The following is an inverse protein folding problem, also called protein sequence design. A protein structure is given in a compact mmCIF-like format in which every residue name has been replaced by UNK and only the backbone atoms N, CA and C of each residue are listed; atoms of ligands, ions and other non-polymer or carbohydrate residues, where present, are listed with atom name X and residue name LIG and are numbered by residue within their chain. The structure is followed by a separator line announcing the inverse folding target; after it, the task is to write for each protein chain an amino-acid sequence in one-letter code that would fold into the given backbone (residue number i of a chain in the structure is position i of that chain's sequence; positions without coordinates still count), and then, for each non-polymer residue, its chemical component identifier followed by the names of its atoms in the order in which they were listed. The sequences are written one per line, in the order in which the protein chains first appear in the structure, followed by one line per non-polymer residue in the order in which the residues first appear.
data_IF_239218951312
#
_entry.id   IF_239218951312
#
_cell.length_a   1.000
_cell.length_b   1.000
_cell.length_c   1.000
_cell.angle_alpha   90.00
_cell.angle_beta   90.00
_cell.angle_gamma   90.00
#
_symmetry.space_group_name_H-M   'P 1'
#
loop_
_entity.id
_entity.type
_entity.pdbx_description
1 polymer ?
#
# COMPACT_ATOMS: atom_id res chain seq x y z
N UNK A 1 4.91 -14.82 -0.41
CA UNK A 1 3.86 -14.26 0.70
C UNK A 1 3.66 -15.98 0.99
N UNK A 2 3.31 -17.18 0.09
CA UNK A 2 3.08 -18.38 1.18
C UNK A 2 4.18 -18.36 2.00
N UNK A 3 5.72 -17.58 1.46
CA UNK A 3 6.78 -18.38 2.35
C UNK A 3 6.62 -17.96 3.69
N UNK A 4 6.13 -16.88 3.56
CA UNK A 4 5.75 -16.06 4.65
C UNK A 4 4.62 -15.98 5.77
N UNK A 5 3.78 -16.66 5.31
CA UNK A 5 2.17 -17.47 5.38
C UNK A 5 1.16 -16.35 5.86
N UNK A 6 1.37 -15.35 4.66
CA UNK A 6 0.42 -14.88 3.85
C UNK A 6 -0.33 -15.08 2.69
N UNK A 7 -1.60 -15.63 2.67
CA UNK A 7 -2.62 -16.28 1.86
C UNK A 7 -2.78 -15.08 1.16
N UNK A 8 -2.50 -14.71 -0.04
CA UNK A 8 -3.20 -14.02 -1.09
C UNK A 8 -4.04 -14.51 -2.07
N UNK A 9 -3.82 -15.99 -2.35
CA UNK A 9 -4.44 -16.41 -3.67
C UNK A 9 -5.92 -15.93 -3.15
N UNK A 10 -6.85 -15.63 -2.18
CA UNK A 10 -8.37 -15.23 -2.31
C UNK A 10 -8.02 -13.46 -2.57
N UNK A 11 -7.25 -12.71 -2.43
CA UNK A 11 -7.30 -11.71 -2.89
C UNK A 11 -7.38 -11.31 -4.36
N UNK A 12 -8.85 -10.85 -4.42
CA UNK A 12 -9.37 -9.84 -5.63
C UNK A 12 -8.71 -8.61 -5.93
N UNK A 13 -8.30 -8.72 -7.48
CA UNK A 13 -7.51 -7.11 -7.35
C UNK A 13 -9.12 -6.22 -7.64
N UNK A 14 -9.23 -5.93 -6.67
CA UNK A 14 -10.53 -4.44 -6.37
C UNK A 14 -10.00 -3.09 -6.83
N UNK A 15 -10.32 -2.72 -8.08
CA UNK A 15 -9.63 -1.55 -8.74
C UNK A 15 -10.27 -0.67 -7.61
N UNK A 16 -9.87 0.28 -6.97
CA UNK A 16 -10.00 1.84 -6.85
C UNK A 16 -11.07 2.59 -7.10
N UNK A 17 -12.30 2.85 -6.74
CA UNK A 17 -13.08 3.53 -6.82
C UNK A 17 -13.09 5.10 -6.27
N UNK A 18 -13.80 6.43 -6.83
CA UNK A 18 -13.47 7.70 -6.10
C UNK A 18 -14.45 7.46 -4.85
N UNK A 19 -15.59 6.73 -5.03
CA UNK A 19 -16.76 6.58 -3.69
C UNK A 19 -15.98 5.78 -2.71
N UNK A 20 -14.84 4.61 -3.01
CA UNK A 20 -13.83 4.33 -1.71
C UNK A 20 -13.24 5.70 -0.91
N UNK A 21 -12.59 6.11 -2.15
CA UNK A 21 -11.60 7.26 -1.36
C UNK A 21 -12.23 8.01 -0.53
N UNK A 22 -13.77 8.53 -0.59
CA UNK A 22 -14.47 9.67 -0.40
C UNK A 22 -14.61 8.80 1.42
N UNK A 23 -15.37 7.45 1.01
CA UNK A 23 -15.69 6.88 1.93
C UNK A 23 -14.42 6.14 3.13
N UNK A 24 -13.54 6.25 2.98
CA UNK A 24 -11.95 5.69 4.09
C UNK A 24 -11.67 6.87 4.54
N UNK A 25 -11.09 6.87 6.12
CA UNK A 25 -10.76 7.88 6.62
C UNK A 25 -9.45 8.25 6.15
N UNK A 26 -8.21 7.03 5.69
CA UNK A 26 -6.79 7.21 5.22
C UNK A 26 -7.00 6.34 4.11
N UNK A 27 -5.88 6.75 3.05
CA UNK A 27 -5.79 5.44 1.67
C UNK A 27 -4.25 5.42 2.32
N UNK A 28 -3.81 4.35 1.96
CA UNK A 28 -2.47 4.28 2.08
C UNK A 28 -1.83 3.47 0.50
N UNK A 29 -1.35 4.82 -0.15
CA UNK A 29 -0.63 4.16 -1.57
C UNK A 29 0.50 4.05 -1.28
N UNK A 30 0.94 2.66 -2.04
CA UNK A 30 2.40 1.48 -1.59
C UNK A 30 3.39 2.45 -2.80
N UNK A 31 2.37 2.85 -4.00
CA UNK A 31 3.08 3.07 -5.44
C UNK A 31 3.70 4.58 -5.86
N UNK A 32 4.75 5.10 -5.09
CA UNK A 32 5.61 5.64 -5.16
C UNK A 32 5.03 7.07 -6.46
N UNK A 33 4.22 6.47 -7.26
CA UNK A 33 4.01 7.62 -8.08
C UNK A 33 2.68 7.68 -8.49
N UNK A 34 1.85 8.33 -8.56
CA UNK A 34 0.03 8.95 -9.10
C UNK A 34 0.44 9.96 -9.66
N UNK A 35 -0.90 9.68 -10.55
CA UNK A 35 -0.82 10.95 -11.62
C UNK A 35 -1.18 11.89 -10.95
N UNK A 36 -0.48 13.25 -11.02
CA UNK A 36 -1.39 14.85 -10.25
C UNK A 36 -3.42 14.86 -11.04
N UNK A 37 -3.54 14.43 -11.92
CA UNK A 37 -4.83 14.18 -12.45
C UNK A 37 -5.77 13.40 -11.72
N UNK A 38 -5.26 12.01 -10.98
CA UNK A 38 -6.22 10.89 -10.11
C UNK A 38 -6.94 11.33 -8.90
N UNK A 39 -7.66 11.11 -8.83
CA UNK A 39 -8.70 11.31 -7.51
C UNK A 39 -8.48 10.92 -6.02
N UNK A 40 -7.31 10.14 -6.46
CA UNK A 40 -6.42 9.38 -5.19
C UNK A 40 -5.20 11.08 -4.98
N UNK A 41 -4.52 11.38 -5.93
CA UNK A 41 -3.80 12.32 -5.68
C UNK A 41 -4.26 13.64 -5.24
N UNK A 42 -5.47 14.00 -5.33
CA UNK A 42 -6.48 14.86 -5.28
C UNK A 42 -7.31 15.60 -3.51
N UNK A 43 -6.98 13.81 -2.86
CA UNK A 43 -7.35 13.41 -1.63
C UNK A 43 -6.43 13.88 -0.57
N UNK A 44 -6.65 14.70 0.35
CA UNK A 44 -5.90 15.01 1.11
C UNK A 44 -5.54 13.93 2.35
N UNK A 45 -6.54 12.53 2.61
CA UNK A 45 -6.23 11.52 3.10
C UNK A 45 -5.37 10.42 2.43
N UNK A 46 -4.85 10.57 1.11
CA UNK A 46 -3.87 9.99 0.28
C UNK A 46 -2.72 9.81 1.01
N UNK A 47 -1.76 9.09 1.66
CA UNK A 47 -0.68 9.27 1.72
C UNK A 47 0.21 8.17 1.11
N UNK A 48 1.36 8.80 0.61
CA UNK A 48 1.79 7.86 -0.61
C UNK A 48 3.06 7.56 0.51
N UNK A 49 3.67 6.09 0.04
CA UNK A 49 4.57 5.80 0.63
C UNK A 49 5.52 4.93 -0.45
N UNK A 50 6.22 5.70 -1.32
CA UNK A 50 7.45 5.69 -1.93
C UNK A 50 8.02 4.13 -1.72
N UNK A 51 7.08 3.02 -2.07
CA UNK A 51 7.63 1.67 -2.04
C UNK A 51 7.47 1.45 -3.52
N UNK A 52 8.78 0.96 -4.00
CA UNK A 52 8.88 0.27 -5.19
C UNK A 52 8.45 -0.94 -5.18
N UNK A 53 7.71 -1.52 -6.78
CA UNK A 53 7.01 -2.56 -6.79
C UNK A 53 8.28 -3.13 -6.97
N UNK A 54 7.66 -4.51 -6.32
CA UNK A 54 8.84 -6.17 -5.96
C UNK A 54 8.75 -6.90 -7.27
N UNK A 55 7.71 -6.15 -8.12
CA UNK A 55 7.43 -7.17 -9.37
C UNK A 55 8.79 -7.13 -10.43
N UNK A 56 9.03 -8.14 -10.52
CA UNK A 56 10.43 -8.31 -11.40
C UNK A 56 11.80 -8.28 -10.52
N UNK A 57 11.47 -8.15 -9.01
CA UNK A 57 12.73 -8.06 -8.25
C UNK A 57 13.26 -9.09 -7.56
N UNK A 58 14.52 -9.01 -7.30
CA UNK A 58 15.41 -10.72 -6.23
C UNK A 58 14.41 -10.76 -4.92
N UNK A 59 14.47 -11.91 -4.52
CA UNK A 59 13.61 -12.54 -3.53
C UNK A 59 13.69 -11.67 -2.24
N UNK A 60 15.50 -11.47 -1.98
CA UNK A 60 16.08 -10.39 -0.83
C UNK A 60 15.33 -8.70 -0.70
N UNK A 61 15.32 -8.27 -2.33
CA UNK A 61 14.97 -7.12 -2.09
C UNK A 61 13.22 -7.11 -1.83
N UNK A 62 12.48 -8.10 -2.26
CA UNK A 62 11.44 -8.14 -1.62
C UNK A 62 10.91 -8.62 -0.28
N UNK A 63 12.02 -9.45 0.37
CA UNK A 63 11.71 -9.33 2.12
C UNK A 63 12.12 -8.28 2.29
N UNK A 64 13.11 -7.17 2.03
CA UNK A 64 13.39 -5.76 2.68
C UNK A 64 12.33 -5.24 2.31
N UNK A 65 11.71 -4.77 1.25
CA UNK A 65 10.55 -4.21 1.01
C UNK A 65 9.60 -4.64 1.75
N UNK A 66 9.19 -5.90 2.41
CA UNK A 66 7.98 -6.63 2.75
C UNK A 66 8.14 -5.90 4.41
N UNK A 67 9.38 -5.82 5.24
CA UNK A 67 9.94 -5.23 6.50
C UNK A 67 9.80 -3.82 6.94
N UNK A 68 9.63 -3.44 6.02
CA UNK A 68 9.62 -1.97 5.44
C UNK A 68 8.41 -1.60 5.72
N UNK A 69 7.36 -2.30 4.73
CA UNK A 69 6.13 -2.32 4.61
C UNK A 69 5.36 -2.47 5.86
N UNK A 70 5.90 -3.47 6.76
CA UNK A 70 5.55 -3.96 8.42
C UNK A 70 5.85 -3.07 8.85
N UNK A 71 7.33 -2.44 8.96
CA UNK A 71 7.02 -1.12 10.35
C UNK A 71 6.36 0.09 9.69
N UNK A 72 6.27 0.52 8.69
CA UNK A 72 5.26 1.43 8.36
C UNK A 72 3.80 1.38 8.59
N UNK A 73 3.33 0.07 8.75
CA UNK A 73 1.83 -0.44 8.87
C UNK A 73 1.84 -0.24 10.49
N UNK A 74 2.88 -0.92 11.20
CA UNK A 74 2.82 -0.80 13.01
C UNK A 74 3.33 0.53 13.35
N UNK A 75 3.73 1.55 12.66
CA UNK A 75 4.33 2.99 13.21
C UNK A 75 2.42 3.46 12.46
N UNK A 76 2.24 3.18 11.89
CA UNK A 76 0.63 3.75 11.84
C UNK A 76 -0.42 3.77 12.70
N UNK A 77 -0.41 2.26 12.74
CA UNK A 77 -1.20 1.61 13.90
C UNK A 77 -1.29 2.35 15.45
N UNK A 78 -0.18 1.91 15.38
CA UNK A 78 0.48 2.71 17.01
C UNK A 78 0.03 4.63 16.77
N UNK A 79 0.19 5.08 16.01
CA UNK A 79 0.05 6.23 15.96
C UNK A 79 -1.78 6.10 16.17
N UNK A 80 -2.34 5.64 15.11
CA UNK A 80 -4.16 5.06 15.65
C UNK A 80 -4.59 5.05 17.14
N UNK A 81 -3.39 4.49 17.44
CA UNK A 81 -3.78 4.22 19.23
C UNK A 81 -3.91 5.08 20.41
#
# INVERSE_FOLDING_TARGET
MQEKGFDLSGNTRNQVTPEMVDSADRIILMLGRIPPEDFLSQSEKTEVWDITDPEHMTRETTALMMDEVTEKVRALINEFR
#
